data_IF_338318626586
#
_entry.id   IF_338318626586
#
_cell.length_a   1.000
_cell.length_b   1.000
_cell.length_c   1.000
_cell.angle_alpha   90.00
_cell.angle_beta   90.00
_cell.angle_gamma   90.00
#
_symmetry.space_group_name_H-M   'P 1'
#
loop_
_entity.id
_entity.type
_entity.pdbx_description
1 polymer ?
#
# COMPACT_ATOMS: atom_id res chain seq x y z
N UNK A 1 -12.24 -3.65 11.78
CA UNK A 1 -12.82 -1.98 10.97
C UNK A 1 -12.65 -0.96 12.13
N UNK A 2 -12.20 -0.05 11.11
CA UNK A 2 -11.11 0.87 11.38
C UNK A 2 -11.59 2.07 12.26
N UNK A 3 -10.45 2.81 13.32
CA UNK A 3 -10.90 3.78 14.60
C UNK A 3 -11.40 5.51 13.33
N UNK A 4 -11.92 6.17 13.21
CA UNK A 4 -12.95 7.30 13.04
C UNK A 4 -11.14 8.14 12.86
N UNK A 5 -11.17 9.22 12.16
CA UNK A 5 -10.32 10.06 11.97
C UNK A 5 -10.44 10.49 9.93
N UNK A 6 -8.94 10.95 9.60
CA UNK A 6 -8.35 11.15 8.60
C UNK A 6 -7.27 10.51 8.16
N UNK A 7 -7.46 9.78 6.94
CA UNK A 7 -6.76 8.80 6.28
C UNK A 7 -6.52 8.93 4.77
N UNK A 8 -4.90 8.65 4.61
CA UNK A 8 -4.42 8.71 3.52
C UNK A 8 -4.81 6.90 2.58
N UNK A 9 -5.67 6.73 1.89
CA UNK A 9 -5.90 5.74 1.10
C UNK A 9 -5.29 5.92 -0.21
N UNK A 10 -3.79 4.80 -0.31
CA UNK A 10 -3.01 4.76 -1.50
C UNK A 10 -3.43 3.45 -2.37
N UNK A 11 -3.66 3.71 -3.82
CA UNK A 11 -3.53 2.31 -4.81
C UNK A 11 -3.05 3.01 -5.75
N UNK A 12 -2.32 1.33 -5.78
CA UNK A 12 -1.65 1.44 -7.22
C UNK A 12 -1.97 0.15 -8.14
N UNK A 13 -1.62 0.25 -9.46
CA UNK A 13 -1.47 -0.62 -10.37
C UNK A 13 -0.33 -0.89 -10.84
N UNK A 14 -0.22 -2.26 -10.66
CA UNK A 14 1.78 -2.49 -11.46
C UNK A 14 1.73 -3.07 -12.80
N UNK A 15 2.32 -2.88 -13.53
CA UNK A 15 2.74 -3.58 -14.80
C UNK A 15 3.44 -3.68 -14.90
N UNK A 16 3.30 -5.51 -15.19
CA UNK A 16 4.73 -6.57 -15.31
C UNK A 16 5.23 -6.87 -16.28
N UNK A 17 4.88 -6.18 -17.66
CA UNK A 17 5.16 -6.52 -18.95
C UNK A 17 6.24 -6.51 -18.61
N UNK A 18 7.64 -5.58 -18.66
CA UNK A 18 8.82 -5.36 -18.59
C UNK A 18 9.41 -5.98 -17.16
N UNK A 19 9.03 -7.21 -16.75
CA UNK A 19 9.14 -7.40 -14.94
C UNK A 19 9.92 -8.19 -15.18
N UNK A 20 10.81 -8.61 -16.34
CA UNK A 20 11.65 -10.03 -16.93
C UNK A 20 13.08 -9.27 -16.29
N UNK A 21 13.61 -8.30 -16.26
CA UNK A 21 14.38 -7.04 -16.17
C UNK A 21 14.27 -6.22 -14.88
N UNK A 22 15.60 -6.29 -14.15
CA UNK A 22 15.45 -5.30 -12.98
C UNK A 22 14.56 -4.24 -13.69
N UNK A 23 14.37 -3.14 -12.46
CA UNK A 23 13.14 -1.91 -12.72
C UNK A 23 12.28 -1.96 -14.34
N UNK A 24 12.02 -2.96 -14.66
CA UNK A 24 11.23 -3.19 -15.87
C UNK A 24 9.47 -3.09 -15.13
N UNK A 25 9.15 -3.11 -13.87
CA UNK A 25 7.83 -2.62 -12.90
C UNK A 25 7.69 -1.41 -13.13
N UNK A 26 6.31 -1.54 -13.67
CA UNK A 26 5.97 0.17 -13.88
C UNK A 26 4.97 -0.04 -12.60
N UNK A 27 4.82 1.31 -11.86
CA UNK A 27 3.99 1.35 -10.56
C UNK A 27 2.61 3.01 -10.98
N UNK A 28 1.93 2.48 -11.23
CA UNK A 28 1.01 3.97 -11.18
C UNK A 28 0.15 3.95 -10.16
N UNK A 29 0.80 4.91 -9.08
CA UNK A 29 -0.23 5.07 -8.18
C UNK A 29 -0.61 6.28 -7.42
N UNK A 30 -1.90 6.37 -7.20
CA UNK A 30 -2.60 7.19 -6.80
C UNK A 30 -2.89 7.18 -5.28
N UNK A 31 -3.69 8.66 -4.40
CA UNK A 31 -3.99 8.65 -3.41
C UNK A 31 -5.10 9.54 -2.80
N UNK A 32 -6.16 9.08 -2.02
CA UNK A 32 -7.42 9.65 -1.95
C UNK A 32 -7.09 9.92 -0.34
N UNK A 33 -7.62 11.17 -0.44
CA UNK A 33 -7.54 11.76 1.34
C UNK A 33 -9.72 11.17 1.90
N UNK A 34 -9.71 10.82 2.56
CA UNK A 34 -10.72 10.14 3.49
C UNK A 34 -10.97 10.56 4.86
N UNK A 35 -11.90 10.81 5.07
CA UNK A 35 -12.75 11.07 6.56
C UNK A 35 -13.62 9.67 7.03
N UNK A 36 -12.73 9.27 8.12
CA UNK A 36 -13.61 7.52 8.36
C UNK A 36 -14.73 8.53 9.65
N UNK A 37 -15.73 8.34 9.46
CA UNK A 37 -16.86 8.58 10.63
C UNK A 37 -17.17 7.57 11.60
N UNK A 38 -17.55 6.75 11.41
CA UNK A 38 -17.93 6.02 12.43
C UNK A 38 -16.97 5.45 13.62
N UNK A 39 -17.09 5.36 14.83
CA UNK A 39 -15.64 5.32 15.43
C UNK A 39 -15.86 3.46 15.75
N UNK A 40 -14.87 2.69 15.68
CA UNK A 40 -14.05 1.53 15.79
C UNK A 40 -12.71 1.26 16.36
N UNK A 41 -12.45 0.32 17.22
CA UNK A 41 -11.17 0.14 17.57
C UNK A 41 -10.10 -0.40 16.71
N UNK A 42 -10.44 -0.86 15.86
CA UNK A 42 -9.59 -1.11 14.74
C UNK A 42 -8.23 -0.35 14.22
N UNK A 43 -6.93 -0.41 14.65
CA UNK A 43 -5.70 -0.14 14.18
C UNK A 43 -4.56 -0.93 14.08
N UNK A 44 -4.19 -0.64 12.73
CA UNK A 44 -3.18 -1.77 11.50
C UNK A 44 -1.92 -2.08 12.95
N UNK A 45 -1.86 -2.73 13.43
CA UNK A 45 -0.60 -3.40 14.62
C UNK A 45 0.86 -2.64 13.88
N UNK A 46 1.57 -2.62 14.57
CA UNK A 46 3.27 -2.26 13.69
C UNK A 46 3.79 -3.20 12.72
N UNK A 47 3.41 -4.29 12.97
CA UNK A 47 3.70 -5.55 12.29
C UNK A 47 3.13 -5.35 10.52
N UNK A 48 1.63 -4.94 10.67
CA UNK A 48 1.16 -4.45 9.30
C UNK A 48 1.62 -3.31 8.59
N UNK A 49 2.27 -2.15 9.28
CA UNK A 49 2.58 -1.09 8.22
C UNK A 49 3.89 -1.43 7.59
N UNK A 50 4.07 -0.39 6.77
CA UNK A 50 5.37 -0.31 5.99
C UNK A 50 5.46 1.32 5.68
N UNK A 51 6.62 1.23 5.39
CA UNK A 51 7.16 3.10 4.82
C UNK A 51 7.21 3.07 3.81
N UNK A 52 6.93 4.07 2.86
CA UNK A 52 7.29 4.36 1.43
C UNK A 52 8.08 5.58 1.23
N UNK A 53 9.26 5.55 0.90
CA UNK A 53 10.07 4.68 -0.10
C UNK A 53 10.53 3.39 1.34
N UNK A 54 10.68 2.30 1.02
CA UNK A 54 11.03 1.27 2.20
C UNK A 54 10.50 0.02 1.95
N UNK A 55 8.82 -0.18 1.85
CA UNK A 55 8.28 -1.15 1.71
C UNK A 55 8.41 -2.49 0.60
N UNK A 56 9.22 -2.33 -0.78
CA UNK A 56 9.48 -2.58 -1.65
C UNK A 56 10.72 -3.14 -2.05
N UNK A 57 11.49 -4.32 -1.96
CA UNK A 57 12.49 -4.27 -2.90
C UNK A 57 12.55 -5.25 -4.25
N UNK A 58 13.20 -4.99 -5.09
CA UNK A 58 13.45 -5.01 -5.95
C UNK A 58 13.78 -6.65 -6.71
N UNK A 59 15.05 -7.18 -5.09
CA UNK A 59 15.12 -8.54 -5.08
C UNK A 59 13.47 -9.35 -4.55
N UNK A 60 12.55 -8.91 -4.07
CA UNK A 60 11.56 -10.01 -3.85
C UNK A 60 10.67 -10.92 -5.12
N UNK A 61 10.43 -11.88 -4.96
CA UNK A 61 9.72 -12.79 -5.66
C UNK A 61 7.91 -11.71 -5.87
N UNK A 62 7.60 -11.70 -7.27
CA UNK A 62 6.50 -11.25 -7.65
C UNK A 62 5.22 -12.10 -6.84
N UNK A 63 4.98 -11.72 -5.82
CA UNK A 63 3.58 -12.87 -5.34
C UNK A 63 2.59 -11.80 -5.46
N UNK A 64 1.17 -12.52 -5.77
CA UNK A 64 0.28 -12.41 -6.39
C UNK A 64 -0.63 -11.30 -4.57
N UNK A 65 0.10 -11.16 -3.54
CA UNK A 65 -0.42 -10.70 -2.75
C UNK A 65 0.19 -9.11 -2.28
N UNK A 66 -0.10 -8.28 -2.50
CA UNK A 66 0.24 -6.50 -2.78
C UNK A 66 -0.31 -6.32 -1.41
N UNK A 67 0.17 -5.91 -0.16
CA UNK A 67 -0.78 -5.19 0.69
C UNK A 67 -0.73 -3.88 0.61
N UNK A 68 -2.33 -3.63 0.34
CA UNK A 68 -2.68 -2.64 0.11
C UNK A 68 -2.50 -1.89 1.42
N UNK A 69 -1.61 -0.91 1.74
CA UNK A 69 -0.88 -0.34 3.29
C UNK A 69 -1.91 1.09 3.00
N UNK A 70 -2.66 1.01 4.35
CA UNK A 70 -3.38 2.52 4.40
C UNK A 70 -2.60 3.34 4.79
N UNK A 71 -1.97 4.46 4.98
CA UNK A 71 -1.36 5.26 5.30
C UNK A 71 -2.19 6.22 6.24
N UNK A 72 -1.57 6.77 7.46
CA UNK A 72 -2.39 7.68 8.44
C UNK A 72 -1.61 8.98 8.00
#
# INVERSE_FOLDING_TARGET
MLKNGYYLIRRWIITLLLATMRDGAEFHSSYTQVNIGDDQFGIASASEELTFPGGYSDSNPIQSGIPQCLLR
#
